data_IF_366746961551
#
_entry.id   IF_366746961551
#
_cell.length_a   1.000
_cell.length_b   1.000
_cell.length_c   1.000
_cell.angle_alpha   90.00
_cell.angle_beta   90.00
_cell.angle_gamma   90.00
#
_symmetry.space_group_name_H-M   'P 1'
#
loop_
_entity.id
_entity.type
_entity.pdbx_description
1 polymer ?
#
# COMPACT_ATOMS: atom_id res chain seq x y z
N UNK A 1 -24.85 -14.60 1.04
CA UNK A 1 -24.61 -13.57 1.55
C UNK A 1 -24.40 -12.54 0.33
N UNK A 2 -24.64 -11.43 0.85
CA UNK A 2 -23.94 -10.18 -0.17
C UNK A 2 -22.73 -9.83 -0.31
N UNK A 3 -22.09 -9.93 -1.29
CA UNK A 3 -20.82 -9.78 -2.13
C UNK A 3 -20.40 -8.53 -3.03
N UNK A 4 -19.53 -7.51 -3.05
CA UNK A 4 -19.59 -6.70 -4.75
C UNK A 4 -18.91 -8.28 -5.58
N UNK A 5 -19.08 -8.31 -6.36
CA UNK A 5 -18.88 -9.03 -7.75
C UNK A 5 -18.46 -8.43 -9.09
N UNK A 6 -17.27 -9.08 -9.49
CA UNK A 6 -16.56 -8.67 -10.97
C UNK A 6 -17.32 -9.90 -11.58
N UNK A 7 -17.87 -9.57 -12.56
CA UNK A 7 -18.21 -10.83 -13.18
C UNK A 7 -16.87 -10.71 -15.17
N UNK A 8 -17.46 -9.22 -15.20
CA UNK A 8 -16.21 -8.74 -16.42
C UNK A 8 -15.55 -7.37 -15.94
N UNK A 9 -14.55 -7.22 -17.01
CA UNK A 9 -13.82 -6.47 -16.85
C UNK A 9 -14.54 -4.68 -17.42
N UNK A 10 -14.57 -3.58 -17.33
CA UNK A 10 -14.75 -2.46 -17.45
C UNK A 10 -15.04 -1.32 -16.09
N UNK A 11 -15.66 -0.24 -16.42
CA UNK A 11 -16.30 0.62 -15.79
C UNK A 11 -16.45 0.42 -14.21
N UNK A 12 -17.12 1.45 -13.34
CA UNK A 12 -17.76 0.97 -12.10
C UNK A 12 -19.21 0.43 -12.00
N UNK A 13 -19.67 0.27 -13.44
CA UNK A 13 -21.18 -0.18 -13.67
C UNK A 13 -20.75 -1.61 -13.52
N UNK A 14 -19.75 -2.57 -13.63
CA UNK A 14 -19.45 -3.52 -14.19
C UNK A 14 -19.29 -4.26 -12.31
N UNK A 15 -18.94 -3.25 -11.53
CA UNK A 15 -19.31 -3.75 -9.99
C UNK A 15 -20.55 -4.07 -9.71
N UNK A 16 -21.18 -5.40 -9.12
CA UNK A 16 -22.88 -5.86 -9.18
C UNK A 16 -22.45 -5.89 -7.21
N UNK A 17 -23.52 -6.21 -6.57
CA UNK A 17 -24.03 -6.64 -5.71
C UNK A 17 -24.75 -8.00 -5.60
N UNK A 18 -24.15 -8.86 -5.81
CA UNK A 18 -24.40 -9.97 -5.62
C UNK A 18 -25.04 -10.92 -4.11
N UNK A 19 -25.68 -11.89 -4.44
CA UNK A 19 -26.31 -13.21 -3.60
C UNK A 19 -25.05 -14.19 -3.92
N UNK A 20 -24.27 -14.55 -2.85
CA UNK A 20 -23.68 -15.65 -3.19
C UNK A 20 -23.77 -16.72 -2.44
N UNK A 21 -22.75 -17.95 -2.30
CA UNK A 21 -22.42 -18.74 -1.11
C UNK A 21 -22.20 -18.38 0.32
N UNK A 22 -21.84 -18.74 1.08
CA UNK A 22 -20.92 -17.86 2.28
C UNK A 22 -19.70 -19.25 1.81
N UNK A 23 -18.02 -18.60 2.37
CA UNK A 23 -16.98 -18.68 1.95
C UNK A 23 -17.04 -20.36 3.05
N UNK A 24 -16.80 -21.35 2.73
CA UNK A 24 -16.25 -22.60 3.37
C UNK A 24 -15.10 -22.66 4.36
N UNK A 25 -14.86 -22.73 5.37
CA UNK A 25 -13.83 -22.85 6.29
C UNK A 25 -12.94 -24.04 6.48
N UNK A 26 -11.82 -23.27 6.21
CA UNK A 26 -10.55 -24.44 5.77
C UNK A 26 -10.13 -24.44 7.23
N UNK A 27 -9.06 -25.60 6.90
CA UNK A 27 -7.84 -25.64 7.81
C UNK A 27 -7.40 -24.86 8.31
N UNK A 28 -6.54 -24.01 7.73
CA UNK A 28 -5.97 -22.78 7.90
C UNK A 28 -6.58 -21.41 7.83
N UNK A 29 -8.23 -21.54 7.74
CA UNK A 29 -8.88 -20.47 7.47
C UNK A 29 -9.47 -19.63 8.74
N UNK A 30 -9.37 -18.24 8.78
CA UNK A 30 -10.51 -17.66 9.99
C UNK A 30 -11.53 -17.36 9.12
N UNK A 31 -12.77 -17.35 9.48
CA UNK A 31 -14.01 -17.14 9.17
C UNK A 31 -14.45 -15.40 9.86
N UNK A 32 -14.83 -14.90 9.00
CA UNK A 32 -14.79 -13.56 9.29
C UNK A 32 -15.87 -12.67 9.33
N UNK A 33 -16.88 -12.01 9.85
CA UNK A 33 -18.05 -11.23 9.87
C UNK A 33 -17.65 -9.79 9.87
N UNK A 34 -17.53 -9.62 8.18
CA UNK A 34 -16.94 -8.00 8.32
C UNK A 34 -17.85 -7.01 8.21
N UNK A 35 -17.11 -5.89 9.51
CA UNK A 35 -18.12 -4.93 9.81
C UNK A 35 -17.22 -3.18 8.80
N UNK A 36 -16.30 -3.72 8.11
CA UNK A 36 -16.03 -3.00 7.19
C UNK A 36 -14.49 -3.43 6.11
N UNK A 37 -14.67 -2.97 5.23
CA UNK A 37 -13.48 -3.52 4.31
C UNK A 37 -13.11 -2.47 3.56
N UNK A 38 -11.38 -2.11 3.06
CA UNK A 38 -11.03 -1.36 2.41
C UNK A 38 -11.46 -0.91 0.80
N UNK A 39 -10.74 -0.18 0.31
CA UNK A 39 -10.48 0.03 -1.02
C UNK A 39 -9.66 0.68 -1.73
N UNK A 40 -8.64 -0.19 -2.24
CA UNK A 40 -7.55 0.04 -2.76
C UNK A 40 -6.84 0.58 -4.93
N UNK A 41 -6.49 1.27 -4.72
CA UNK A 41 -6.12 2.01 -6.50
C UNK A 41 -5.77 0.43 -6.52
N UNK A 42 -5.67 -0.39 -6.40
CA UNK A 42 -5.44 -2.07 -6.67
C UNK A 42 -7.06 -2.74 -7.48
N UNK A 43 -7.69 -2.22 -6.54
CA UNK A 43 -8.70 -2.85 -6.44
C UNK A 43 -9.66 -1.65 -7.97
N UNK A 44 -9.16 -0.69 -8.12
CA UNK A 44 -9.68 -0.09 -9.31
C UNK A 44 -8.84 -0.37 -10.64
N UNK A 45 -8.05 -0.61 -10.60
CA UNK A 45 -7.14 -1.56 -11.57
C UNK A 45 -7.48 -2.76 -11.65
N UNK A 46 -7.94 -3.74 -11.25
CA UNK A 46 -8.55 -5.01 -10.84
C UNK A 46 -9.57 -4.95 -11.98
N UNK A 47 -10.73 -4.21 -11.27
CA UNK A 47 -12.20 -3.55 -12.10
C UNK A 47 -11.52 -3.55 -13.50
N UNK A 48 -10.40 -2.47 -14.12
CA UNK A 48 -10.35 -2.26 -15.15
C UNK A 48 -9.58 -3.41 -16.17
N UNK A 49 -9.20 -4.35 -15.56
CA UNK A 49 -8.45 -5.71 -16.00
C UNK A 49 -6.36 -5.61 -15.63
N UNK A 50 -6.52 -4.75 -15.35
CA UNK A 50 -5.04 -4.05 -15.39
C UNK A 50 -4.29 -4.43 -13.81
N UNK A 51 -5.30 -5.12 -12.88
CA UNK A 51 -4.55 -6.03 -12.36
C UNK A 51 -4.69 -7.41 -11.98
N UNK A 52 -3.48 -8.03 -11.47
CA UNK A 52 -3.70 -9.76 -11.25
C UNK A 52 -4.68 -9.56 -10.19
N UNK A 53 -5.51 -10.79 -10.31
CA UNK A 53 -6.65 -11.70 -9.09
C UNK A 53 -7.15 -12.77 -9.97
N UNK A 54 -7.72 -13.02 -9.28
CA UNK A 54 -8.44 -14.71 -9.33
C UNK A 54 -9.17 -14.64 -10.79
N UNK A 55 -9.67 -15.88 -11.56
CA UNK A 55 -10.39 -15.89 -12.70
C UNK A 55 -11.93 -14.72 -12.45
N UNK A 56 -12.22 -14.32 -13.53
CA UNK A 56 -14.04 -13.70 -13.38
C UNK A 56 -14.78 -15.26 -13.56
N UNK A 57 -16.23 -15.13 -13.12
CA UNK A 57 -16.84 -13.97 -12.13
C UNK A 57 -15.89 -14.23 -10.82
N UNK A 58 -15.34 -13.03 -9.81
CA UNK A 58 -15.25 -13.52 -8.68
C UNK A 58 -15.39 -11.99 -7.82
N UNK A 59 -15.09 -12.26 -6.22
CA UNK A 59 -15.36 -11.10 -5.16
C UNK A 59 -14.02 -10.73 -5.22
N UNK A 60 -14.56 -9.16 -5.53
CA UNK A 60 -13.54 -7.98 -5.14
C UNK A 60 -13.28 -7.38 -3.27
N UNK A 61 -12.26 -6.91 -3.52
CA UNK A 61 -11.75 -6.66 -1.97
C UNK A 61 -10.32 -7.16 -1.80
N UNK A 62 -9.16 -6.85 -0.81
CA UNK A 62 -8.27 -7.04 -0.62
C UNK A 62 -7.68 -7.17 1.12
N UNK A 63 -8.97 -6.52 1.58
CA UNK A 63 -8.75 -6.10 3.26
C UNK A 63 -10.06 -5.94 3.71
N UNK A 64 -10.03 -6.22 4.83
CA UNK A 64 -11.35 -6.28 5.51
C UNK A 64 -11.00 -6.05 7.30
N UNK A 65 -11.99 -5.41 8.05
CA UNK A 65 -12.75 -5.55 9.65
C UNK A 65 -13.42 -6.30 10.01
N UNK A 66 -13.67 -6.81 10.73
CA UNK A 66 -14.65 -7.72 11.31
C UNK A 66 -14.51 -8.27 12.95
N UNK A 67 -15.42 -9.39 12.89
CA UNK A 67 -15.48 -10.29 14.17
C UNK A 67 -15.26 -11.75 13.52
N UNK A 68 -14.49 -12.32 14.51
CA UNK A 68 -14.04 -13.59 14.31
C UNK A 68 -16.05 -14.54 14.67
N UNK A 69 -15.80 -15.42 13.03
CA UNK A 69 -17.56 -16.36 13.48
C UNK A 69 -16.75 -18.05 13.69
N UNK A 70 -15.52 -17.88 13.08
CA UNK A 70 -15.40 -19.40 12.93
C UNK A 70 -13.89 -19.68 12.80
N UNK A 71 -12.83 -20.60 13.22
CA UNK A 71 -11.39 -20.81 13.65
C UNK A 71 -11.34 -22.26 12.62
N UNK A 72 -10.70 -22.18 11.79
CA UNK A 72 -10.08 -23.44 11.15
C UNK A 72 -8.98 -24.24 11.99
N UNK A 73 -9.03 -25.49 12.11
CA UNK A 73 -8.11 -26.38 13.19
C UNK A 73 -6.80 -26.55 13.13
N UNK A 74 -6.29 -25.62 12.30
CA UNK A 74 -5.24 -25.56 12.00
C UNK A 74 -4.13 -24.10 12.52
N UNK A 75 -5.50 -23.25 12.94
CA UNK A 75 -5.09 -21.67 12.98
C UNK A 75 -5.06 -21.61 14.64
N UNK A 76 -4.23 -20.71 14.74
CA UNK A 76 -3.65 -20.83 16.63
C UNK A 76 -3.87 -19.32 16.95
N UNK A 77 -3.75 -18.81 18.11
CA UNK A 77 -3.64 -16.88 18.73
C UNK A 77 -4.70 -16.43 18.04
N UNK A 78 -5.61 -16.84 17.34
CA UNK A 78 -7.52 -16.42 17.31
C UNK A 78 -8.40 -17.37 17.65
N UNK A 79 -9.58 -16.10 18.14
CA UNK A 79 -10.56 -17.10 18.96
C UNK A 79 -11.77 -16.69 18.14
N UNK A 80 -12.69 -16.97 18.50
CA UNK A 80 -14.21 -16.37 17.91
C UNK A 80 -14.68 -15.51 18.74
N UNK A 81 -15.20 -14.59 18.19
CA UNK A 81 -15.48 -13.20 19.07
C UNK A 81 -15.01 -12.15 18.93
N UNK A 82 -13.63 -12.80 18.36
CA UNK A 82 -12.50 -11.65 18.65
C UNK A 82 -12.74 -10.36 17.28
N UNK A 83 -12.48 -9.24 17.56
CA UNK A 83 -11.93 -8.15 16.60
C UNK A 83 -10.76 -8.57 15.87
N UNK A 84 -10.42 -8.51 14.39
CA UNK A 84 -9.65 -8.61 13.54
C UNK A 84 -9.88 -7.82 12.25
N UNK A 85 -8.68 -7.45 12.17
CA UNK A 85 -8.54 -6.88 10.88
C UNK A 85 -7.60 -7.99 9.96
N UNK A 86 -7.79 -7.78 8.77
CA UNK A 86 -7.32 -8.82 7.81
C UNK A 86 -7.07 -8.67 5.95
N UNK A 87 -6.02 -9.61 5.43
CA UNK A 87 -5.74 -9.25 4.40
C UNK A 87 -6.08 -10.40 3.58
N UNK A 88 -6.94 -9.86 2.69
CA UNK A 88 -6.82 -11.31 1.79
C UNK A 88 -7.86 -10.79 0.21
N UNK A 89 -8.41 -11.85 -0.85
CA UNK A 89 -9.08 -11.55 -1.54
C UNK A 89 -10.85 -11.95 -1.07
N UNK A 90 -11.62 -11.44 -2.26
CA UNK A 90 -12.99 -11.51 -1.34
C UNK A 90 -13.57 -10.32 -0.65
N UNK A 91 -12.42 -9.27 -0.11
CA UNK A 91 -13.12 -9.39 1.50
C UNK A 91 -14.18 -8.03 1.14
N UNK A 92 -14.57 -7.48 0.01
CA UNK A 92 -15.74 -6.73 0.24
C UNK A 92 -17.33 -7.52 -0.19
N UNK A 93 -17.43 -8.13 0.95
CA UNK A 93 -18.14 -9.40 1.37
C UNK A 93 -19.02 -9.07 2.80
N UNK A 94 -20.03 -9.92 2.85
CA UNK A 94 -20.68 -10.07 4.28
C UNK A 94 -19.66 -11.22 5.55
N UNK A 95 -19.17 -11.92 4.21
CA UNK A 95 -18.54 -13.00 5.45
C UNK A 95 -17.03 -13.26 4.43
N UNK A 96 -15.62 -13.41 4.87
CA UNK A 96 -14.57 -14.07 4.38
C UNK A 96 -14.30 -14.75 5.44
N UNK A 97 -13.78 -15.81 4.22
CA UNK A 97 -12.45 -17.01 5.03
C UNK A 97 -10.97 -16.56 4.51
N UNK A 98 -10.44 -15.94 5.71
CA UNK A 98 -8.71 -15.49 5.18
C UNK A 98 -7.84 -16.38 5.93
N UNK A 99 -6.60 -16.86 5.30
CA UNK A 99 -5.45 -17.59 5.88
C UNK A 99 -5.41 -16.82 7.21
N UNK A 100 -5.05 -17.75 8.41
CA UNK A 100 -5.32 -17.22 9.64
C UNK A 100 -3.74 -16.46 10.02
N UNK A 101 -2.76 -16.61 9.20
CA UNK A 101 -1.14 -15.92 9.14
C UNK A 101 -1.46 -14.44 8.55
N UNK A 102 -2.96 -14.25 8.29
CA UNK A 102 -3.03 -12.75 7.50
C UNK A 102 -4.37 -12.17 8.21
N UNK A 103 -4.28 -12.41 9.51
CA UNK A 103 -5.59 -12.43 10.51
C UNK A 103 -4.59 -11.58 11.49
N UNK A 104 -4.84 -10.17 11.80
CA UNK A 104 -4.15 -9.56 12.94
C UNK A 104 -5.47 -9.06 14.11
N UNK A 105 -5.42 -9.51 14.88
CA UNK A 105 -6.26 -8.73 16.49
C UNK A 105 -5.94 -7.37 16.14
N UNK A 106 -6.52 -6.30 16.61
CA UNK A 106 -6.56 -4.86 16.96
C UNK A 106 -7.01 -4.70 17.99
N UNK A 107 -6.91 -3.64 18.86
CA UNK A 107 -7.20 -2.36 19.73
C UNK A 107 -8.47 -2.31 20.01
N UNK A 108 -9.45 -2.82 20.69
CA UNK A 108 -10.50 -1.90 21.01
C UNK A 108 -11.05 -0.29 21.10
N UNK A 109 -9.71 0.25 21.07
CA UNK A 109 -9.64 1.61 20.77
C UNK A 109 -9.56 2.28 18.90
N UNK A 110 -9.44 1.40 18.37
CA UNK A 110 -9.30 1.27 16.87
C UNK A 110 -10.51 1.21 16.25
N UNK A 111 -10.98 2.52 15.63
CA UNK A 111 -12.37 2.14 14.93
C UNK A 111 -12.78 1.16 13.92
N UNK A 112 -13.28 0.34 13.66
CA UNK A 112 -13.66 -0.85 12.93
C UNK A 112 -13.80 -0.33 11.84
N UNK A 113 -13.98 0.99 11.50
CA UNK A 113 -13.97 1.78 9.98
C UNK A 113 -12.67 1.58 9.29
N UNK A 114 -11.97 2.47 10.53
CA UNK A 114 -10.20 2.82 10.31
C UNK A 114 -9.48 1.13 9.91
N UNK A 115 -9.71 0.24 11.26
CA UNK A 115 -8.88 -0.80 10.79
C UNK A 115 -8.86 -2.01 9.37
N UNK A 116 -10.57 -1.55 8.77
CA UNK A 116 -11.08 -2.15 7.20
C UNK A 116 -9.91 -1.92 6.08
N UNK A 117 -9.31 -0.75 6.44
CA UNK A 117 -8.72 0.05 5.82
C UNK A 117 -7.02 0.52 6.26
N UNK A 118 -6.28 -0.08 7.12
CA UNK A 118 -5.06 -0.59 7.73
C UNK A 118 -4.20 -2.04 6.98
N UNK A 119 -4.45 -2.60 6.42
CA UNK A 119 -3.53 -4.08 6.73
C UNK A 119 -2.72 -3.71 5.21
N UNK A 120 -3.44 -3.21 4.17
CA UNK A 120 -2.52 -3.54 2.69
C UNK A 120 -1.39 -1.87 2.81
N UNK A 121 -2.26 -0.45 3.52
CA UNK A 121 -1.52 0.50 3.29
C UNK A 121 -0.17 0.62 4.66
N UNK A 122 -0.51 0.14 5.63
CA UNK A 122 0.53 -0.45 6.57
C UNK A 122 1.71 -1.17 6.25
N UNK A 123 0.90 -2.49 5.98
CA UNK A 123 1.94 -3.77 5.43
C UNK A 123 2.74 -2.93 4.53
N UNK A 124 2.52 -2.68 3.29
CA UNK A 124 2.96 -2.28 2.46
C UNK A 124 3.84 -0.79 2.80
N UNK A 125 4.04 -0.33 3.66
CA UNK A 125 4.74 1.14 3.81
C UNK A 125 5.59 0.61 4.89
N UNK A 126 5.06 -0.24 5.79
CA UNK A 126 6.34 -1.57 6.41
C UNK A 126 7.46 -1.55 5.69
N UNK A 127 7.10 -2.56 4.59
CA UNK A 127 8.20 -3.16 3.78
C UNK A 127 8.59 -1.97 2.75
N UNK A 128 8.21 -1.17 2.52
CA UNK A 128 8.70 -0.41 1.62
C UNK A 128 10.24 0.54 2.31
N UNK A 129 9.80 0.95 3.54
CA UNK A 129 10.79 1.53 4.35
C UNK A 129 11.40 0.46 4.95
N UNK A 130 11.31 -0.71 5.36
CA UNK A 130 12.18 -1.41 6.61
C UNK A 130 13.11 -2.90 5.76
N UNK A 131 11.92 -3.35 4.65
CA UNK A 131 12.54 -4.48 4.20
C UNK A 131 13.27 -4.52 3.32
N UNK A 132 13.08 -3.24 1.97
CA UNK A 132 13.02 -2.85 0.96
C UNK A 132 14.12 -2.13 0.74
N UNK A 133 13.61 -0.84 1.65
CA UNK A 133 14.05 0.55 1.56
C UNK A 133 15.44 0.85 2.70
N UNK A 134 15.17 -0.72 3.86
CA UNK A 134 16.15 -0.37 4.77
C UNK A 134 16.64 1.09 5.18
N UNK A 135 15.84 1.78 5.53
CA UNK A 135 15.67 3.44 6.03
C UNK A 135 16.37 3.19 7.55
N UNK A 136 17.27 3.84 7.38
CA UNK A 136 17.87 4.11 8.92
C UNK A 136 17.35 5.79 9.64
N UNK A 137 17.50 5.94 11.02
CA UNK A 137 17.01 6.80 11.72
C UNK A 137 18.19 8.53 11.09
N UNK A 138 17.93 9.24 10.33
CA UNK A 138 18.60 9.91 10.12
C UNK A 138 18.73 10.48 8.45
N UNK A 139 17.88 9.77 7.88
CA UNK A 139 17.50 9.36 6.68
C UNK A 139 16.58 10.61 5.82
N UNK A 140 17.17 10.86 4.46
CA UNK A 140 15.57 11.73 4.02
C UNK A 140 14.95 11.16 3.07
N UNK A 141 13.78 10.47 2.55
CA UNK A 141 12.98 9.84 2.57
C UNK A 141 11.91 10.38 1.78
N UNK A 142 11.95 10.56 0.31
CA UNK A 142 10.99 11.30 -0.62
C UNK A 142 9.43 10.22 -0.59
N UNK A 143 8.50 10.48 -0.81
CA UNK A 143 7.35 9.83 -0.78
C UNK A 143 6.41 10.43 -1.41
N UNK A 144 6.54 9.89 -3.05
CA UNK A 144 5.08 10.50 -4.16
C UNK A 144 3.89 9.74 -3.68
N UNK A 145 3.10 11.10 -4.42
CA UNK A 145 1.71 10.63 -4.27
C UNK A 145 1.23 10.79 -2.19
N UNK A 146 1.98 11.55 -1.54
CA UNK A 146 1.99 11.43 -0.36
C UNK A 146 0.33 11.34 0.16
N UNK A 147 -0.56 12.47 -0.29
CA UNK A 147 -1.80 11.92 0.36
C UNK A 147 -2.35 11.04 0.21
N UNK A 148 -1.81 9.98 -0.79
CA UNK A 148 -2.84 8.55 -0.92
C UNK A 148 -2.74 7.79 0.15
N UNK A 149 -3.41 6.66 0.11
CA UNK A 149 -3.37 5.53 1.61
C UNK A 149 -1.63 4.99 2.02
N UNK A 150 -1.02 4.68 1.32
CA UNK A 150 -0.25 4.36 1.53
C UNK A 150 1.17 5.40 1.88
N UNK A 151 0.61 6.76 0.82
CA UNK A 151 1.65 7.93 1.02
C UNK A 151 1.57 8.61 2.75
N UNK A 152 0.46 8.42 3.29
CA UNK A 152 -0.49 8.89 4.47
C UNK A 152 0.61 7.97 5.60
N UNK A 153 0.47 6.83 5.21
CA UNK A 153 0.88 5.88 6.17
C UNK A 153 2.81 5.93 6.07
N UNK A 154 3.32 6.48 4.99
CA UNK A 154 4.60 6.43 4.94
C UNK A 154 5.25 7.29 5.63
N UNK A 155 5.06 8.46 5.34
CA UNK A 155 4.98 9.62 6.00
C UNK A 155 5.09 9.67 8.03
N UNK A 156 3.81 9.04 8.54
CA UNK A 156 3.64 8.88 9.87
C UNK A 156 5.04 7.99 10.12
N UNK A 157 5.18 6.80 9.52
CA UNK A 157 6.15 5.95 9.99
C UNK A 157 7.46 5.81 10.09
N UNK A 158 7.46 7.14 8.64
CA UNK A 158 9.09 7.67 8.15
C UNK A 158 9.70 8.23 9.83
N UNK A 159 8.48 9.21 9.77
CA UNK A 159 8.74 10.18 11.00
C UNK A 159 8.82 9.69 12.49
N UNK A 160 8.21 8.89 12.38
CA UNK A 160 7.85 8.04 13.86
C UNK A 160 9.62 7.08 14.08
N UNK A 161 10.13 6.88 12.99
CA UNK A 161 11.08 6.41 12.88
C UNK A 161 12.73 7.40 13.23
N UNK A 162 12.14 8.59 12.94
CA UNK A 162 13.36 9.50 12.37
C UNK A 162 14.13 9.86 11.66
N UNK A 163 13.66 9.77 10.50
CA UNK A 163 13.55 10.27 8.72
C UNK A 163 13.22 11.87 8.54
N UNK A 164 14.02 12.65 7.43
CA UNK A 164 13.53 13.47 7.46
C UNK A 164 12.13 13.24 5.71
N UNK A 165 11.12 13.54 6.09
CA UNK A 165 10.04 13.27 5.12
C UNK A 165 9.89 14.55 4.18
N UNK A 166 10.19 14.37 2.62
CA UNK A 166 10.00 15.46 2.04
C UNK A 166 8.55 14.60 1.16
N UNK A 167 7.32 14.55 0.91
CA UNK A 167 6.33 14.41 0.02
C UNK A 167 5.29 15.37 -1.27
N UNK A 168 5.09 14.67 -1.90
CA UNK A 168 4.45 15.66 -3.16
C UNK A 168 3.53 15.54 -3.47
N UNK A 169 2.48 16.02 -3.37
CA UNK A 169 0.89 16.32 -4.15
C UNK A 169 0.86 17.03 -5.21
N UNK A 170 -0.26 17.06 -5.31
CA UNK A 170 -1.00 18.04 -6.55
C UNK A 170 -2.09 19.29 -6.28
N UNK A 171 -2.68 19.11 -4.97
CA UNK A 171 -3.22 20.66 -4.59
C UNK A 171 -2.37 21.04 -3.37
N UNK A 172 -3.19 22.52 -2.55
CA UNK A 172 -2.66 22.79 -1.80
C UNK A 172 -3.32 21.88 -0.20
N UNK A 173 -4.52 21.43 -0.47
CA UNK A 173 -5.09 20.96 0.83
C UNK A 173 -4.40 19.44 0.80
N UNK A 174 -3.92 18.51 -0.06
CA UNK A 174 -3.24 17.67 0.57
C UNK A 174 -2.01 17.59 0.22
N UNK A 175 -1.38 19.01 0.33
CA UNK A 175 -0.27 19.26 0.87
C UNK A 175 0.07 19.52 2.23
N UNK A 176 -1.21 20.31 2.67
CA UNK A 176 -1.42 20.14 4.27
C UNK A 176 -1.63 19.25 5.11
N UNK A 177 -2.48 18.47 4.52
CA UNK A 177 -2.65 16.88 4.87
C UNK A 177 -1.11 15.73 4.85
N UNK A 178 -0.30 15.80 4.17
CA UNK A 178 0.56 15.53 4.29
C UNK A 178 1.72 16.56 5.85
N UNK A 179 1.62 17.53 5.67
CA UNK A 179 2.40 17.98 5.95
C UNK A 179 1.94 18.43 7.97
N UNK A 180 0.63 18.09 8.15
CA UNK A 180 -0.09 17.73 9.13
C UNK A 180 0.17 16.43 10.06
N UNK A 181 0.42 14.98 8.88
CA UNK A 181 0.77 13.69 9.24
C UNK A 181 2.56 13.53 9.70
N UNK A 182 3.28 15.42 9.68
CA UNK A 182 4.74 14.97 9.69
C UNK A 182 5.52 15.31 8.66
N UNK A 183 5.53 15.58 7.04
CA UNK A 183 6.33 15.93 6.01
C UNK A 183 7.12 17.17 6.52
N UNK A 184 8.44 16.72 6.46
CA UNK A 184 8.75 18.19 6.66
C UNK A 184 9.15 19.37 5.39
N UNK A 185 8.84 19.07 4.30
CA UNK A 185 8.79 19.37 2.89
C UNK A 185 7.78 18.96 2.34
N UNK A 186 7.13 20.18 1.44
CA UNK A 186 5.88 19.88 0.68
C UNK A 186 6.02 20.08 -0.99
N UNK A 187 5.68 19.48 -1.27
CA UNK A 187 6.17 19.80 -2.93
C UNK A 187 5.07 19.35 -4.02
N UNK A 188 3.95 20.99 -4.43
CA UNK A 188 3.44 20.93 -5.39
C UNK A 188 3.39 20.60 -6.71
N UNK A 189 3.57 18.68 -6.80
CA UNK A 189 4.75 18.88 -8.30
C UNK A 189 3.87 19.60 -9.79
N UNK A 190 2.54 20.24 -9.20
CA UNK A 190 1.96 21.11 -10.53
C UNK A 190 2.60 21.88 -10.76
N UNK A 191 3.15 23.05 -9.43
CA UNK A 191 4.10 24.55 -9.95
C UNK A 191 5.47 24.25 -9.98
N UNK A 192 6.05 23.04 -9.27
CA UNK A 192 7.37 22.80 -9.04
C UNK A 192 7.99 21.79 -9.42
N UNK A 193 9.00 21.82 -9.96
CA UNK A 193 9.70 20.69 -10.43
C UNK A 193 10.23 19.96 -8.91
N UNK A 194 9.82 18.52 -8.60
CA UNK A 194 9.83 18.52 -7.32
C UNK A 194 11.81 17.72 -7.13
N UNK A 195 12.46 17.52 -8.77
CA UNK A 195 13.85 16.73 -8.85
C UNK A 195 14.51 18.17 -7.89
N UNK A 196 14.62 19.39 -8.56
CA UNK A 196 15.14 20.06 -7.99
C UNK A 196 14.98 20.68 -6.95
N UNK A 197 13.58 20.58 -6.42
CA UNK A 197 13.56 20.80 -4.98
C UNK A 197 14.32 19.74 -3.94
N UNK A 198 13.99 18.50 -4.35
CA UNK A 198 14.49 17.70 -3.53
C UNK A 198 16.42 17.67 -3.26
N UNK A 199 17.07 18.46 -4.81
CA UNK A 199 18.36 18.60 -4.48
C UNK A 199 18.99 19.88 -3.89
N UNK A 200 18.12 21.02 -4.11
CA UNK A 200 18.11 22.12 -3.11
C UNK A 200 18.13 21.37 -1.36
N UNK A 201 17.13 20.78 -1.00
CA UNK A 201 17.07 19.91 0.34
C UNK A 201 18.12 19.73 0.56
N UNK A 202 18.64 18.84 -0.46
CA UNK A 202 19.68 17.66 0.05
C UNK A 202 21.24 18.40 -0.31
N UNK A 203 21.13 19.68 -0.39
CA UNK A 203 22.36 20.53 -0.77
C UNK A 203 22.93 19.72 -2.30
N UNK A 204 22.39 19.32 -3.20
CA UNK A 204 23.22 18.42 -4.25
C UNK A 204 23.26 16.93 -3.79
N UNK A 205 23.40 16.71 -2.92
CA UNK A 205 24.39 15.09 -2.49
C UNK A 205 23.15 13.94 -2.60
N UNK A 206 21.90 14.44 -2.75
CA UNK A 206 20.62 13.35 -3.00
C UNK A 206 20.21 12.89 -2.07
N UNK A 207 19.37 11.92 -1.78
CA UNK A 207 18.58 11.19 -1.02
C UNK A 207 18.61 10.18 -0.58
N UNK A 208 18.33 9.44 0.89
CA UNK A 208 18.63 8.13 0.84
C UNK A 208 17.52 7.11 0.13
N UNK A 209 16.25 7.67 0.14
CA UNK A 209 15.18 6.70 0.11
C UNK A 209 14.39 7.53 -0.70
N UNK A 210 13.29 6.88 -1.11
CA UNK A 210 12.57 7.43 -2.58
C UNK A 210 11.81 5.67 -2.71
N UNK A 211 9.92 5.82 -2.05
CA UNK A 211 9.23 5.71 -1.88
C UNK A 211 8.33 6.01 -3.40
N UNK A 212 7.84 5.03 -4.76
CA UNK A 212 7.89 5.28 -5.80
C UNK A 212 5.96 4.92 -5.95
N UNK A 213 5.66 5.43 -6.57
CA UNK A 213 4.25 4.64 -7.04
C UNK A 213 3.74 5.23 -8.58
N UNK A 214 3.97 6.52 -8.99
CA UNK A 214 3.47 6.76 -10.22
C UNK A 214 3.65 6.19 -11.35
N UNK A 215 5.10 6.11 -11.68
CA UNK A 215 6.07 5.48 -12.76
C UNK A 215 6.28 6.51 -14.13
N UNK A 216 6.20 6.08 -15.14
CA UNK A 216 6.76 6.76 -15.93
C UNK A 216 7.87 8.18 -15.68
N UNK A 217 7.83 9.52 -15.86
CA UNK A 217 8.65 10.33 -16.21
C UNK A 217 9.16 10.50 -14.61
N UNK A 218 7.38 10.62 -13.73
CA UNK A 218 8.19 10.62 -12.14
C UNK A 218 8.88 9.49 -11.53
N UNK A 219 9.28 7.97 -11.83
CA UNK A 219 10.19 6.98 -11.69
C UNK A 219 11.85 7.72 -12.12
N UNK A 220 11.77 8.20 -13.52
CA UNK A 220 12.89 8.15 -13.90
C UNK A 220 13.79 9.88 -13.13
N UNK A 221 12.88 10.81 -12.81
CA UNK A 221 13.25 11.71 -12.17
C UNK A 221 13.49 11.21 -10.77
N UNK A 222 12.76 10.48 -9.84
CA UNK A 222 12.95 9.69 -8.51
C UNK A 222 14.14 8.85 -8.44
N UNK A 223 14.69 8.41 -9.27
CA UNK A 223 15.90 7.75 -9.62
C UNK A 223 16.99 8.46 -9.68
N UNK A 224 17.07 9.92 -10.23
CA UNK A 224 17.90 10.65 -10.00
C UNK A 224 18.21 11.65 -8.86
N UNK A 225 17.12 11.83 -7.96
CA UNK A 225 16.73 12.53 -6.79
C UNK A 225 18.07 12.08 -5.50
N UNK A 226 17.90 10.51 -6.18
CA UNK A 226 19.09 9.64 -5.31
C UNK A 226 20.13 9.94 -4.65
N UNK A 227 20.87 9.78 -3.64
CA UNK A 227 22.17 10.19 -3.13
C UNK A 227 22.94 8.52 -3.77
N UNK A 228 24.11 8.78 -3.76
CA UNK A 228 25.17 7.56 -3.83
C UNK A 228 24.91 6.38 -2.82
N UNK A 229 24.85 5.17 -3.43
CA UNK A 229 23.88 3.69 -2.26
C UNK A 229 22.49 3.82 -2.34
N UNK A 230 21.96 5.20 -2.23
CA UNK A 230 19.96 5.68 -2.05
C UNK A 230 19.46 4.41 -3.03
N UNK A 231 18.36 4.19 -2.26
CA UNK A 231 17.22 2.88 -3.17
C UNK A 231 15.89 3.78 -3.13
N UNK A 232 15.60 2.83 -4.49
CA UNK A 232 14.08 3.39 -4.80
C UNK A 232 13.38 2.05 -5.03
N UNK A 233 12.30 2.41 -4.13
CA UNK A 233 11.25 1.27 -3.88
C UNK A 233 9.97 1.67 -5.13
N UNK A 234 10.10 0.95 -6.14
CA UNK A 234 8.90 0.73 -6.86
C UNK A 234 7.50 0.04 -6.51
N UNK A 235 6.41 1.00 -5.87
CA UNK A 235 5.52 -0.04 -5.51
C UNK A 235 4.42 -0.24 -6.16
N UNK A 236 4.20 0.57 -7.62
CA UNK A 236 2.77 0.72 -8.13
C UNK A 236 3.21 1.56 -9.81
N UNK A 237 2.64 1.72 -10.47
CA UNK A 237 2.48 2.42 -11.83
C UNK A 237 1.08 3.22 -12.04
N UNK A 238 0.65 4.49 -10.97
CA UNK A 238 -0.78 5.26 -11.03
C UNK A 238 -0.78 5.82 -12.51
N UNK A 239 0.29 6.24 -13.34
CA UNK A 239 0.20 7.29 -14.51
C UNK A 239 0.00 6.16 -15.86
N UNK A 240 0.55 4.30 -15.12
CA UNK A 240 -0.05 3.49 -16.45
C UNK A 240 1.41 4.28 -17.65
N UNK A 241 2.15 4.94 -17.42
CA UNK A 241 3.28 5.18 -18.21
C UNK A 241 4.38 4.24 -18.15
N UNK A 242 5.31 3.84 -19.16
CA UNK A 242 6.51 3.41 -19.17
C UNK A 242 7.45 4.49 -18.89
N UNK A 243 8.43 4.17 -17.88
CA UNK A 243 9.52 4.40 -17.43
C UNK A 243 11.25 4.13 -18.60
N UNK A 244 11.99 5.24 -18.83
CA UNK A 244 12.86 4.58 -19.26
C UNK A 244 14.24 4.75 -18.52
N UNK A 245 14.18 3.77 -17.87
CA UNK A 245 15.41 3.64 -16.85
C UNK A 245 16.82 3.76 -17.74
N UNK A 246 17.77 4.80 -17.36
CA UNK A 246 19.23 4.81 -17.98
C UNK A 246 20.27 4.54 -16.83
N UNK A 247 20.53 3.71 -17.64
CA UNK A 247 21.49 2.34 -16.58
C UNK A 247 22.46 3.76 -15.90
N UNK A 248 23.07 4.56 -16.54
CA UNK A 248 24.07 5.29 -15.87
C UNK A 248 23.82 6.28 -14.46
N UNK A 249 21.98 6.09 -14.94
CA UNK A 249 22.17 6.76 -13.48
C UNK A 249 21.52 6.52 -12.43
N UNK A 250 21.75 4.95 -12.34
CA UNK A 250 22.09 3.83 -11.39
C UNK A 250 23.19 3.81 -10.93
N UNK A 251 23.99 3.05 -12.14
CA UNK A 251 25.56 2.57 -12.16
C UNK A 251 26.66 3.76 -11.33
N UNK A 252 26.04 4.80 -12.23
CA UNK A 252 26.94 5.77 -11.83
C UNK A 252 27.25 6.29 -10.22
N UNK A 253 26.36 6.21 -9.42
CA UNK A 253 26.01 6.36 -7.66
C UNK A 253 26.06 5.40 -7.11
N UNK A 254 26.19 4.09 -8.12
CA UNK A 254 25.48 2.34 -7.17
C UNK A 254 24.37 2.61 -6.25
N UNK A 255 23.25 3.47 -6.91
CA UNK A 255 21.86 3.64 -6.82
C UNK A 255 21.51 1.99 -6.87
N UNK A 256 20.53 2.13 -5.94
CA UNK A 256 19.14 0.30 -6.33
C UNK A 256 18.13 0.87 -6.72
N UNK A 257 17.43 0.03 -7.46
CA UNK A 257 16.05 0.38 -7.91
C UNK A 257 15.05 -1.59 -7.32
N UNK A 258 14.71 -0.78 -6.65
CA UNK A 258 13.58 -2.39 -6.14
C UNK A 258 11.89 -2.22 -6.86
N UNK A 259 11.96 -2.94 -7.25
CA UNK A 259 9.66 -3.58 -7.34
C UNK A 259 9.43 -4.22 -6.18
N UNK A 260 8.37 -3.36 -5.15
CA UNK A 260 7.54 -4.06 -4.06
C UNK A 260 6.43 -4.54 -5.07
N UNK A 261 5.81 -5.60 -4.42
CA UNK A 261 4.12 -5.91 -4.66
C UNK A 261 3.58 -6.98 -3.19
N UNK A 262 3.06 -6.37 -2.41
CA UNK A 262 2.28 -7.16 -0.83
C UNK A 262 1.95 -8.37 -1.49
N UNK A 263 0.96 -8.71 -2.89
CA UNK A 263 0.55 -9.86 -3.32
C UNK A 263 1.58 -10.76 -3.98
N UNK A 264 2.44 -10.19 -3.99
CA UNK A 264 3.82 -11.39 -4.55
C UNK A 264 4.47 -11.81 -3.40
N UNK A 265 4.80 -11.00 -1.81
CA UNK A 265 5.71 -11.28 -0.71
C UNK A 265 4.98 -12.87 -0.49
N UNK A 266 6.09 -13.86 -0.48
CA UNK A 266 6.36 -14.94 -0.31
C UNK A 266 5.74 -14.80 1.37
N UNK A 267 4.65 -16.13 1.78
CA UNK A 267 3.46 -15.96 2.43
C UNK A 267 4.82 -16.95 3.60
N UNK A 268 5.12 -16.39 4.72
CA UNK A 268 6.27 -16.80 5.49
C UNK A 268 7.63 -15.69 5.64
N UNK A 269 7.61 -14.26 4.87
CA UNK A 269 8.94 -13.46 5.06
C UNK A 269 8.19 -11.89 6.04
N UNK A 270 6.90 -12.39 6.84
CA UNK A 270 6.39 -11.75 7.93
C UNK A 270 7.15 -11.77 9.21
N UNK A 271 8.48 -11.90 9.08
CA UNK A 271 8.86 -12.25 10.16
C UNK A 271 9.76 -10.67 10.81
#
# INVERSE_FOLDING_TARGET
MKAVRLNEFGDVDKLLIENVPEPTLRPHHVMIKVDSAGVNYADVLRRGGNYPGPGLPSSMGLEAAGTVTAVGSEVSGISVGQRVMAMGPGSQAEYVGINGNLVFPYPDYVDPVEAGGMPIVFLTSYHILKSRGHMQSGDTVLVQAGASGVGTVLIQLAKAWGAKVIATASTQDKLDLCKSLGADVTINYTEADFEEVVKEESNGDGIQLVAECVGGEVLEKSVRCLSAYGTLVSYGNASQTTANLVSSNITSNNRTVIGFSMGRSPAGTLD
#
